data_IF_634150530933
#
_entry.id   IF_634150530933
#
_cell.length_a   1.000
_cell.length_b   1.000
_cell.length_c   1.000
_cell.angle_alpha   90.00
_cell.angle_beta   90.00
_cell.angle_gamma   90.00
#
_symmetry.space_group_name_H-M   'P 1'
#
loop_
_entity.id
_entity.type
_entity.pdbx_description
1 polymer ?
#
# COMPACT_ATOMS: atom_id res chain seq x y z
N UNK A 1 -0.71 28.23 -27.33
CA UNK A 1 -1.87 28.06 -26.36
C UNK A 1 -2.41 27.08 -26.95
N UNK A 2 -1.73 26.07 -26.66
CA UNK A 2 -2.64 24.56 -27.06
C UNK A 2 -3.27 24.08 -25.94
N UNK A 3 -4.58 24.27 -26.55
CA UNK A 3 -5.55 24.02 -25.51
C UNK A 3 -5.75 21.92 -24.80
N UNK A 4 -5.77 22.00 -23.72
CA UNK A 4 -5.86 20.89 -23.36
C UNK A 4 -6.58 19.55 -23.73
N UNK A 5 -5.48 18.67 -24.03
CA UNK A 5 -5.87 17.73 -23.66
C UNK A 5 -7.36 17.10 -22.81
N UNK A 6 -8.40 17.34 -22.89
CA UNK A 6 -9.02 16.91 -22.10
C UNK A 6 -9.23 15.41 -21.96
N UNK A 7 -8.89 14.78 -21.47
CA UNK A 7 -8.54 13.28 -20.63
C UNK A 7 -9.56 12.88 -20.15
N UNK A 8 -10.79 12.96 -20.88
CA UNK A 8 -11.97 11.78 -20.79
C UNK A 8 -11.22 10.50 -20.31
N UNK A 9 -11.23 10.21 -19.53
CA UNK A 9 -11.29 8.92 -18.09
C UNK A 9 -12.08 8.19 -19.07
N UNK A 10 -12.54 7.20 -20.20
CA UNK A 10 -13.35 6.21 -20.03
C UNK A 10 -12.58 5.40 -19.63
N UNK A 11 -13.81 4.64 -18.77
CA UNK A 11 -13.83 4.01 -17.80
C UNK A 11 -14.46 2.53 -18.85
N UNK A 12 -13.13 2.00 -18.77
CA UNK A 12 -13.07 0.64 -19.70
C UNK A 12 -14.31 -0.38 -19.27
N UNK A 13 -14.99 -0.77 -20.17
CA UNK A 13 -15.77 -1.91 -19.59
C UNK A 13 -14.78 -3.04 -19.37
N UNK A 14 -15.63 -3.84 -18.09
CA UNK A 14 -15.14 -5.12 -17.95
C UNK A 14 -15.03 -5.74 -19.04
N UNK A 15 -13.49 -6.48 -18.32
CA UNK A 15 -12.90 -7.25 -19.65
C UNK A 15 -12.02 -6.55 -20.54
N UNK A 16 -11.82 -5.42 -20.99
CA UNK A 16 -11.51 -4.82 -22.06
C UNK A 16 -10.01 -4.52 -22.33
N UNK A 17 -9.22 -5.29 -20.71
CA UNK A 17 -8.24 -5.29 -20.85
C UNK A 17 -7.66 -7.39 -20.51
N UNK A 18 -8.55 -8.01 -20.52
CA UNK A 18 -8.15 -9.61 -20.64
C UNK A 18 -7.04 -9.81 -21.29
N UNK A 19 -7.17 -9.52 -22.79
CA UNK A 19 -5.94 -10.13 -23.27
C UNK A 19 -4.57 -9.46 -22.95
N UNK A 20 -4.37 -8.73 -22.11
CA UNK A 20 -2.99 -8.62 -21.55
C UNK A 20 -2.66 -9.22 -20.51
N UNK A 21 -3.91 -9.81 -19.50
CA UNK A 21 -3.49 -10.36 -18.69
C UNK A 21 -2.60 -11.83 -18.77
N UNK A 22 -1.43 -12.49 -18.21
CA UNK A 22 -0.65 -13.89 -17.87
C UNK A 22 -1.79 -14.52 -17.25
N UNK A 23 -1.92 -15.94 -17.45
CA UNK A 23 -2.64 -16.96 -16.95
C UNK A 23 -1.00 -17.40 -15.63
N UNK A 24 -2.11 -17.81 -14.75
CA UNK A 24 -1.36 -18.30 -13.14
C UNK A 24 -0.76 -19.99 -13.57
N UNK A 25 0.49 -19.72 -13.76
CA UNK A 25 1.02 -21.16 -14.04
C UNK A 25 1.37 -21.82 -12.56
N UNK A 26 0.67 -21.63 -11.60
CA UNK A 26 0.31 -22.14 -10.18
C UNK A 26 2.18 -22.05 -9.10
N UNK A 27 2.62 -21.75 -9.53
CA UNK A 27 3.63 -21.26 -9.32
C UNK A 27 4.10 -20.40 -8.06
N UNK A 28 4.68 -20.48 -6.91
CA UNK A 28 4.47 -18.65 -6.05
C UNK A 28 5.30 -17.88 -6.85
N UNK A 29 4.48 -16.41 -6.60
CA UNK A 29 5.08 -15.19 -7.61
C UNK A 29 6.38 -14.65 -7.11
N UNK A 30 6.98 -15.13 -5.80
CA UNK A 30 7.94 -14.79 -4.98
C UNK A 30 9.23 -15.14 -5.46
N UNK A 31 9.15 -16.76 -4.99
CA UNK A 31 10.67 -17.57 -5.13
C UNK A 31 10.54 -17.78 -6.58
N UNK A 32 9.51 -18.19 -7.83
CA UNK A 32 8.94 -19.00 -8.97
C UNK A 32 9.37 -20.22 -8.49
N UNK A 33 10.28 -21.09 -7.86
CA UNK A 33 10.66 -22.30 -7.53
C UNK A 33 9.20 -23.95 -7.12
N UNK A 34 8.26 -22.88 -6.34
CA UNK A 34 7.48 -24.23 -5.57
C UNK A 34 6.23 -23.42 -5.82
N UNK A 35 5.20 -24.62 -5.37
CA UNK A 35 3.73 -24.41 -6.02
C UNK A 35 3.28 -23.37 -4.82
N UNK A 36 2.28 -22.31 -5.21
CA UNK A 36 1.48 -21.76 -4.34
C UNK A 36 0.36 -22.00 -3.94
N UNK A 37 0.43 -22.55 -2.83
CA UNK A 37 0.14 -23.29 -2.21
C UNK A 37 -1.03 -22.55 -0.60
N UNK A 38 -0.50 -20.97 -0.59
CA UNK A 38 -1.00 -19.95 0.49
C UNK A 38 -1.51 -18.89 -0.52
N UNK A 39 -2.60 -18.49 0.49
CA UNK A 39 -3.01 -16.81 -0.07
C UNK A 39 -2.71 -15.88 0.99
N UNK A 40 -2.10 -14.91 0.74
CA UNK A 40 -1.60 -13.57 1.99
C UNK A 40 -3.15 -12.81 2.35
N UNK A 41 -2.74 -12.66 3.40
CA UNK A 41 -4.31 -11.93 4.35
C UNK A 41 -4.21 -10.36 3.24
N UNK A 42 -5.17 -9.97 3.20
CA UNK A 42 -5.73 -8.54 2.50
C UNK A 42 -5.40 -7.21 3.77
N UNK A 43 -5.79 -8.18 4.69
CA UNK A 43 -5.49 -7.15 5.83
C UNK A 43 -4.70 -8.34 6.78
N UNK A 44 -3.48 -7.75 8.08
CA UNK A 44 -3.38 -8.21 9.22
C UNK A 44 -4.33 -8.82 9.72
N UNK A 45 -3.98 -10.55 10.19
CA UNK A 45 -5.37 -10.84 11.09
C UNK A 45 -5.37 -10.15 12.79
N UNK A 46 -4.00 -9.77 13.07
CA UNK A 46 -4.05 -8.88 14.51
C UNK A 46 -4.56 -7.82 14.33
N UNK A 47 -4.97 -6.86 13.21
CA UNK A 47 -5.80 -5.80 12.80
C UNK A 47 -7.21 -6.23 12.71
N UNK A 48 -7.29 -7.16 12.20
CA UNK A 48 -9.13 -7.76 11.59
C UNK A 48 -9.27 -8.19 13.46
N UNK A 49 -8.52 -8.65 13.89
CA UNK A 49 -8.92 -9.21 15.75
C UNK A 49 -9.13 -7.66 16.59
N UNK A 50 -8.44 -6.90 16.19
CA UNK A 50 -8.68 -5.45 16.98
C UNK A 50 -9.61 -5.14 16.52
N UNK A 51 -9.95 -4.97 15.50
CA UNK A 51 -11.29 -4.38 14.91
C UNK A 51 -12.86 -5.10 15.10
N UNK A 52 -12.75 -6.45 15.56
CA UNK A 52 -13.91 -7.41 15.98
C UNK A 52 -14.77 -6.76 17.37
N UNK A 53 -16.01 -6.26 17.32
CA UNK A 53 -16.50 -5.47 18.04
C UNK A 53 -17.90 -6.94 18.38
N UNK A 54 -18.16 -6.88 19.29
CA UNK A 54 -19.19 -8.05 19.93
C UNK A 54 -18.95 -9.39 19.34
N UNK A 55 -18.14 -9.75 18.82
CA UNK A 55 -17.50 -10.87 18.13
C UNK A 55 -17.87 -11.12 16.79
N UNK A 56 -17.96 -9.81 16.10
CA UNK A 56 -18.11 -9.71 14.73
C UNK A 56 -17.25 -8.43 13.98
N UNK A 57 -17.08 -8.69 12.44
CA UNK A 57 -16.60 -7.78 11.69
C UNK A 57 -17.35 -7.66 10.52
N UNK A 58 -17.57 -6.17 10.14
CA UNK A 58 -18.43 -5.98 9.08
C UNK A 58 -16.99 -5.87 7.81
N UNK A 59 -17.24 -6.67 6.88
CA UNK A 59 -16.83 -6.48 5.41
C UNK A 59 -17.72 -6.01 4.40
N UNK A 60 -17.02 -5.36 4.06
CA UNK A 60 -18.05 -4.32 2.76
C UNK A 60 -16.30 -4.49 1.34
N UNK A 61 -17.01 -4.89 0.24
CA UNK A 61 -16.50 -5.02 -1.29
C UNK A 61 -17.46 -5.03 -2.28
N UNK A 62 -16.82 -5.34 -3.74
CA UNK A 62 -17.46 -5.41 -4.41
C UNK A 62 -19.03 -6.53 -4.83
N UNK A 63 -18.68 -7.77 -3.88
CA UNK A 63 -20.17 -8.30 -3.78
C UNK A 63 -20.70 -8.06 -2.67
N UNK A 64 -20.62 -6.53 -2.35
CA UNK A 64 -21.86 -6.24 -1.09
C UNK A 64 -20.97 -6.22 0.09
N UNK A 65 -21.65 -6.12 1.43
CA UNK A 65 -21.65 -6.66 2.69
C UNK A 65 -21.93 -8.13 3.38
N UNK A 66 -20.82 -8.33 4.24
CA UNK A 66 -20.84 -9.59 4.94
C UNK A 66 -20.40 -9.51 6.12
N UNK A 67 -20.61 -10.39 7.64
CA UNK A 67 -20.60 -10.65 8.69
C UNK A 67 -19.92 -12.01 8.55
N UNK A 68 -18.47 -11.93 9.51
CA UNK A 68 -17.50 -12.19 10.15
C UNK A 68 -17.66 -12.58 10.96
N UNK A 69 -17.83 -13.45 11.73
CA UNK A 69 -18.12 -13.85 13.22
C UNK A 69 -16.77 -14.76 14.18
N UNK A 70 -16.28 -14.13 14.69
CA UNK A 70 -15.23 -14.14 15.95
C UNK A 70 -13.98 -15.26 14.86
N UNK A 71 -12.80 -15.08 15.83
CA UNK A 71 -11.56 -15.20 15.22
C UNK A 71 -11.11 -16.28 14.63
N UNK A 72 -11.86 -17.11 14.83
CA UNK A 72 -11.94 -18.13 13.55
C UNK A 72 -12.72 -18.08 12.32
N UNK A 73 -13.61 -17.47 12.07
CA UNK A 73 -13.93 -16.82 10.99
C UNK A 73 -12.98 -16.06 10.28
N UNK A 74 -12.42 -15.16 10.73
CA UNK A 74 -11.08 -14.54 10.01
C UNK A 74 -10.05 -15.67 9.30
N UNK A 75 -9.90 -17.15 9.85
CA UNK A 75 -8.77 -17.68 10.04
C UNK A 75 -9.33 -18.50 8.48
N UNK A 76 -10.54 -19.25 8.76
CA UNK A 76 -10.87 -20.37 8.01
C UNK A 76 -11.06 -19.82 6.62
N UNK A 77 -11.73 -18.25 6.52
CA UNK A 77 -11.82 -17.53 5.18
C UNK A 77 -13.14 -17.85 4.34
N UNK A 78 -13.79 -18.77 4.92
CA UNK A 78 -15.09 -19.37 4.49
C UNK A 78 -15.59 -19.00 2.91
N UNK A 79 -15.46 -17.26 3.27
CA UNK A 79 -16.47 -16.71 2.03
C UNK A 79 -15.24 -15.94 0.84
N UNK A 80 -13.92 -16.58 1.60
CA UNK A 80 -12.64 -16.00 0.13
C UNK A 80 -12.07 -14.57 0.08
N UNK A 81 -13.12 -13.66 1.27
CA UNK A 81 -13.17 -12.20 1.46
C UNK A 81 -11.15 -12.19 2.17
N UNK A 82 -11.25 -12.91 3.15
CA UNK A 82 -9.89 -12.23 3.62
C UNK A 82 -9.03 -12.43 2.78
N UNK A 83 -8.47 -13.20 2.25
CA UNK A 83 -7.41 -13.48 1.36
C UNK A 83 -7.64 -13.71 0.11
N UNK A 84 -6.23 -13.03 -0.54
CA UNK A 84 -6.15 -12.82 -1.81
C UNK A 84 -5.98 -14.45 -2.37
N UNK A 85 -6.43 -15.03 -3.77
CA UNK A 85 -6.16 -15.88 -3.90
C UNK A 85 -4.84 -17.12 -3.97
N UNK A 86 -5.12 -17.79 -3.73
CA UNK A 86 -3.38 -18.30 -3.38
C UNK A 86 -2.50 -18.01 -4.57
N UNK A 87 -1.39 -17.66 -3.99
CA UNK A 87 -0.24 -17.55 -5.27
C UNK A 87 1.33 -17.19 -4.52
N UNK A 88 1.27 -17.82 -3.09
CA UNK A 88 2.75 -17.61 -2.41
C UNK A 88 2.85 -19.09 -2.07
N UNK A 89 3.95 -19.88 -2.08
CA UNK A 89 4.69 -20.72 -1.25
C UNK A 89 4.30 -20.75 0.13
N UNK A 90 4.35 -21.58 1.00
CA UNK A 90 4.22 -21.55 2.30
C UNK A 90 5.27 -21.25 3.35
N UNK A 91 6.51 -21.31 2.89
CA UNK A 91 8.07 -20.79 2.82
C UNK A 91 8.09 -19.32 2.99
N UNK A 92 7.59 -18.91 1.64
CA UNK A 92 7.59 -17.07 1.39
C UNK A 92 6.49 -16.66 1.87
N UNK A 93 5.54 -17.34 2.22
CA UNK A 93 3.92 -16.76 2.63
C UNK A 93 4.48 -16.41 4.49
N UNK A 94 5.65 -17.28 5.01
CA UNK A 94 5.43 -17.43 6.14
C UNK A 94 6.46 -17.23 6.88
N UNK A 95 7.78 -17.58 6.38
CA UNK A 95 8.86 -17.77 7.33
C UNK A 95 9.80 -16.85 6.70
N UNK A 96 9.70 -16.39 5.45
CA UNK A 96 10.81 -15.23 4.90
C UNK A 96 10.12 -13.91 4.83
N UNK A 97 8.83 -13.43 5.06
CA UNK A 97 7.98 -12.50 5.26
C UNK A 97 8.33 -12.34 6.73
N UNK A 98 8.32 -13.15 7.96
CA UNK A 98 8.09 -12.75 8.69
C UNK A 98 8.44 -11.45 9.55
N UNK A 99 10.28 -11.22 9.00
CA UNK A 99 10.26 -9.90 9.76
C UNK A 99 9.41 -8.54 9.06
N UNK A 100 9.25 -8.74 7.65
CA UNK A 100 7.88 -7.81 7.32
C UNK A 100 7.02 -7.24 8.07
N UNK A 101 6.25 -8.67 8.53
CA UNK A 101 4.97 -8.80 9.09
C UNK A 101 4.96 -8.09 10.30
N UNK A 102 6.40 -8.18 10.82
CA UNK A 102 6.53 -7.60 12.61
C UNK A 102 7.25 -6.26 12.12
N UNK A 103 7.56 -5.38 11.12
CA UNK A 103 7.53 -4.07 10.94
C UNK A 103 6.53 -3.53 10.81
N UNK A 104 5.47 -4.03 10.20
CA UNK A 104 4.23 -3.36 9.70
C UNK A 104 3.38 -3.35 11.39
N UNK A 105 3.53 -4.58 11.89
CA UNK A 105 2.67 -4.79 13.39
C UNK A 105 3.07 -3.63 14.22
N UNK A 106 4.39 -3.27 13.95
CA UNK A 106 5.00 -1.97 15.22
C UNK A 106 4.32 -0.52 14.04
N UNK A 107 4.05 -0.34 13.19
CA UNK A 107 3.52 0.74 12.36
C UNK A 107 2.07 0.65 12.59
N UNK A 108 1.37 -0.43 12.43
CA UNK A 108 -0.56 -0.51 12.84
C UNK A 108 -0.55 -0.62 13.93
N UNK A 109 0.45 -0.44 14.72
CA UNK A 109 -0.01 0.06 16.40
C UNK A 109 0.24 1.60 16.68
N UNK A 110 1.34 1.93 16.46
CA UNK A 110 1.24 2.94 16.12
C UNK A 110 0.32 4.07 15.27
N UNK A 111 -0.33 3.80 14.76
CA UNK A 111 -0.77 4.59 13.68
C UNK A 111 -2.38 4.18 14.55
N UNK A 112 -2.78 3.22 15.35
CA UNK A 112 -4.12 3.06 16.51
C UNK A 112 -3.82 3.99 17.28
N UNK A 113 -2.72 4.11 18.14
CA UNK A 113 -2.50 4.90 19.32
C UNK A 113 -2.38 5.97 19.30
N UNK A 114 -2.02 6.51 18.05
CA UNK A 114 -1.43 7.98 17.82
C UNK A 114 -2.68 8.73 16.56
N UNK A 115 -2.37 9.97 16.78
CA UNK A 115 -3.59 11.00 15.35
C UNK A 115 -2.66 11.34 14.52
N UNK A 116 -1.80 10.58 13.67
CA UNK A 116 -1.10 10.48 12.78
C UNK A 116 -1.29 11.60 11.99
N UNK A 117 -2.74 11.63 11.56
CA UNK A 117 -3.22 12.28 10.26
C UNK A 117 -2.81 13.87 10.40
N UNK A 118 -2.87 14.44 11.30
CA UNK A 118 -2.55 16.15 12.25
C UNK A 118 -1.15 15.96 12.31
N UNK A 119 -0.21 15.69 12.37
CA UNK A 119 1.26 14.98 12.40
C UNK A 119 2.05 15.71 11.10
N UNK A 120 3.46 16.21 11.27
CA UNK A 120 3.94 16.83 10.35
C UNK A 120 4.30 15.42 9.10
N UNK A 121 4.13 14.47 9.83
CA UNK A 121 4.92 13.19 8.75
C UNK A 121 5.17 12.40 10.25
N UNK A 122 5.56 10.83 10.15
CA UNK A 122 5.10 10.06 11.01
C UNK A 122 6.79 9.34 11.35
N UNK A 123 7.27 9.50 12.53
CA UNK A 123 8.68 9.61 12.89
C UNK A 123 8.95 7.74 13.26
N UNK A 124 9.79 7.49 12.52
CA UNK A 124 10.11 6.51 11.72
C UNK A 124 10.85 5.65 13.03
N UNK A 125 11.97 7.10 13.47
CA UNK A 125 12.96 6.59 14.74
C UNK A 125 12.23 6.35 15.79
N UNK A 126 11.18 7.00 16.27
CA UNK A 126 10.07 6.22 17.38
C UNK A 126 9.36 5.26 17.32
N UNK A 127 9.02 4.92 16.24
CA UNK A 127 8.23 3.52 15.66
C UNK A 127 9.47 2.36 15.95
N UNK A 128 10.84 2.61 15.54
CA UNK A 128 11.42 1.11 15.37
C UNK A 128 12.66 1.63 16.00
N UNK A 129 13.01 3.12 16.44
CA UNK A 129 14.27 2.81 17.45
C UNK A 129 15.72 2.49 16.21
N UNK A 130 16.51 2.12 17.13
CA UNK A 130 17.90 2.36 16.15
C UNK A 130 17.88 1.55 14.90
N UNK A 131 16.97 0.98 14.98
CA UNK A 131 16.31 -0.28 13.31
C UNK A 131 15.93 0.47 12.56
N UNK A 132 15.47 1.98 12.57
CA UNK A 132 14.38 2.32 11.72
C UNK A 132 14.98 1.78 10.31
N UNK A 133 15.96 2.48 9.88
CA UNK A 133 16.27 1.92 8.18
C UNK A 133 16.20 0.47 7.64
N UNK A 134 16.40 -0.76 8.57
CA UNK A 134 16.05 -1.63 8.05
C UNK A 134 14.43 -1.99 8.28
N UNK A 135 13.77 -1.53 9.46
CA UNK A 135 12.16 -2.25 9.71
C UNK A 135 11.76 -1.24 8.47
N UNK A 136 12.08 0.18 8.32
CA UNK A 136 11.07 0.93 7.17
C UNK A 136 11.38 -0.14 5.66
N UNK A 137 12.15 -0.69 5.47
CA UNK A 137 12.68 -1.57 4.58
C UNK A 137 11.46 -3.16 4.23
N UNK A 138 11.57 -3.61 5.73
CA UNK A 138 10.74 -4.43 5.99
C UNK A 138 9.51 -4.27 5.62
N UNK A 139 8.78 -2.85 6.07
CA UNK A 139 7.40 -2.34 5.85
C UNK A 139 7.41 -2.42 4.59
N UNK A 140 7.90 -1.50 3.74
CA UNK A 140 8.04 -1.09 2.60
C UNK A 140 7.54 -2.94 1.58
N UNK A 141 9.01 -4.02 2.11
CA UNK A 141 8.69 -5.23 1.81
C UNK A 141 6.80 -5.71 2.26
N UNK A 142 6.48 -5.69 3.26
CA UNK A 142 5.36 -5.61 3.62
C UNK A 142 4.09 -5.37 2.74
N UNK A 143 4.26 -4.23 2.08
CA UNK A 143 3.70 -3.43 1.07
C UNK A 143 3.81 -3.95 -0.41
N UNK A 144 4.95 -3.95 -0.77
CA UNK A 144 5.25 -4.87 -1.98
C UNK A 144 5.14 -6.82 -1.90
N UNK A 145 4.61 -7.03 -1.11
CA UNK A 145 4.05 -8.48 -0.92
C UNK A 145 2.37 -8.45 -1.52
N UNK A 146 1.70 -7.56 -0.61
CA UNK A 146 0.53 -7.51 -0.51
C UNK A 146 0.14 -6.66 -2.15
N UNK A 147 0.94 -5.85 -2.51
CA UNK A 147 1.07 -5.23 -4.17
C UNK A 147 1.36 -6.83 -4.94
N UNK A 148 2.54 -7.63 -4.85
CA UNK A 148 2.60 -8.91 -5.46
C UNK A 148 1.00 -9.74 -6.00
N UNK A 149 0.83 -9.59 -4.87
CA UNK A 149 -0.29 -10.37 -4.31
C UNK A 149 -1.69 -10.30 -5.15
N UNK A 150 -1.56 -8.82 -4.96
CA UNK A 150 -2.77 -7.77 -5.95
C UNK A 150 -2.45 -8.08 -7.66
N UNK A 151 -1.42 -7.88 -7.88
CA UNK A 151 -0.94 -8.30 -9.36
C UNK A 151 -1.12 -9.60 -9.62
N UNK A 152 -0.71 -10.40 -9.11
CA UNK A 152 -1.46 -12.01 -9.41
C UNK A 152 -3.03 -12.09 -9.84
N UNK A 153 -3.52 -11.60 -8.81
CA UNK A 153 -5.01 -12.02 -8.33
C UNK A 153 -5.39 -10.77 -9.71
N UNK A 154 -5.42 -9.62 -10.27
CA UNK A 154 -5.97 -8.82 -11.43
C UNK A 154 -5.01 -9.93 -12.65
N UNK A 155 -4.14 -10.53 -12.53
CA UNK A 155 -3.45 -11.46 -13.70
C UNK A 155 -2.32 -10.81 -14.48
N UNK A 156 -1.77 -9.79 -13.51
CA UNK A 156 -0.68 -9.53 -14.23
C UNK A 156 0.87 -9.91 -13.76
N UNK A 157 1.72 -9.53 -14.82
CA UNK A 157 3.60 -10.30 -14.28
C UNK A 157 4.02 -9.83 -13.34
N UNK A 158 4.06 -10.06 -12.12
CA UNK A 158 5.01 -9.46 -11.31
C UNK A 158 5.94 -9.62 -11.48
N UNK A 159 6.80 -7.77 -11.62
CA UNK A 159 7.83 -7.56 -11.94
C UNK A 159 9.01 -8.00 -11.41
N UNK A 160 10.49 -8.01 -12.36
CA UNK A 160 11.58 -9.08 -11.35
C UNK A 160 12.12 -7.81 -10.42
N UNK A 161 12.40 -6.75 -10.71
CA UNK A 161 12.44 -5.65 -9.52
C UNK A 161 11.73 -6.35 -8.12
N UNK A 162 10.60 -6.32 -8.71
CA UNK A 162 9.76 -6.44 -6.86
C UNK A 162 9.87 -7.83 -6.39
N UNK A 163 10.55 -8.55 -7.33
CA UNK A 163 11.14 -10.23 -6.58
C UNK A 163 12.05 -9.67 -5.80
N UNK A 164 13.19 -9.12 -6.38
CA UNK A 164 14.58 -8.65 -6.04
C UNK A 164 14.45 -8.03 -4.82
N UNK A 165 13.86 -6.87 -4.96
CA UNK A 165 13.16 -6.29 -3.56
C UNK A 165 12.82 -7.20 -2.31
N UNK A 166 12.11 -8.13 -2.49
CA UNK A 166 11.52 -9.02 -1.60
C UNK A 166 12.83 -10.08 -1.48
N UNK A 167 14.10 -10.20 -2.53
CA UNK A 167 15.36 -11.27 -1.65
C UNK A 167 15.47 -10.14 -0.92
N UNK A 168 15.75 -8.76 -0.76
CA UNK A 168 16.14 -8.07 -0.21
C UNK A 168 17.13 -6.77 -0.67
N UNK A 169 17.15 -6.74 -1.94
CA UNK A 169 17.40 -5.37 -2.69
C UNK A 169 17.06 -4.33 -1.65
N UNK A 170 17.70 -3.13 -2.01
CA UNK A 170 17.61 -1.90 -0.93
C UNK A 170 16.65 -1.11 -1.21
N UNK A 171 16.69 -1.28 -2.85
CA UNK A 171 15.75 -0.37 -3.85
C UNK A 171 14.67 -1.03 -5.15
N UNK A 172 14.11 -0.46 -5.46
CA UNK A 172 13.15 -0.93 -6.28
C UNK A 172 12.95 0.57 -7.70
N UNK A 173 13.63 0.71 -8.76
CA UNK A 173 13.81 2.06 -9.32
C UNK A 173 12.22 2.14 -10.33
N UNK A 174 11.62 1.57 -10.30
CA UNK A 174 10.20 1.53 -10.94
C UNK A 174 9.08 1.25 -10.14
N UNK A 175 9.50 1.63 -8.96
CA UNK A 175 8.06 2.06 -7.73
C UNK A 175 8.54 2.92 -6.56
N UNK A 176 7.65 2.95 -6.14
CA UNK A 176 7.25 4.13 -5.88
C UNK A 176 6.03 3.92 -4.75
N UNK A 177 7.13 4.64 -3.26
CA UNK A 177 6.05 3.89 -1.69
C UNK A 177 6.05 5.34 -1.34
N UNK A 178 4.84 5.87 -1.03
CA UNK A 178 4.49 6.86 0.39
C UNK A 178 3.32 6.67 0.92
N UNK A 179 3.83 7.87 2.21
CA UNK A 179 2.25 7.74 2.95
C UNK A 179 1.58 8.45 2.84
N UNK A 180 0.38 8.49 2.85
CA UNK A 180 -0.91 9.14 2.12
C UNK A 180 -2.27 9.13 3.31
N UNK A 181 -2.79 9.84 3.45
CA UNK A 181 -4.53 10.12 3.43
C UNK A 181 -5.37 10.67 2.81
N UNK A 182 -6.25 10.22 2.78
CA UNK A 182 -7.45 10.88 2.11
C UNK A 182 -8.38 11.50 3.07
N UNK A 183 -9.17 12.32 2.69
CA UNK A 183 -10.59 12.98 2.63
C UNK A 183 -11.76 11.80 2.74
N UNK A 184 -11.74 11.07 1.91
CA UNK A 184 -12.51 10.03 1.78
C UNK A 184 -12.78 8.94 2.55
N UNK A 185 -11.91 8.47 2.70
CA UNK A 185 -11.06 7.82 3.78
C UNK A 185 -11.33 7.47 5.00
N UNK A 186 -10.73 8.86 5.42
CA UNK A 186 -10.53 9.11 6.65
C UNK A 186 -12.00 9.48 7.04
N UNK A 187 -13.53 9.90 6.46
CA UNK A 187 -14.69 10.16 6.99
C UNK A 187 -15.57 8.37 6.85
N UNK A 188 -15.06 7.90 6.51
CA UNK A 188 -15.78 6.28 6.06
C UNK A 188 -14.82 5.31 6.66
N UNK A 189 -13.80 5.15 7.17
CA UNK A 189 -12.91 4.27 7.91
C UNK A 189 -11.85 5.14 9.19
N UNK A 190 -12.37 6.38 9.51
CA UNK A 190 -11.12 7.01 10.22
C UNK A 190 -10.66 5.70 11.70
N UNK A 191 -11.14 4.85 12.05
CA UNK A 191 -10.82 3.42 13.01
C UNK A 191 -10.88 2.49 12.27
N UNK A 192 -10.88 1.77 10.65
CA UNK A 192 -10.91 0.48 9.97
C UNK A 192 -9.95 0.26 9.34
N UNK A 193 -10.18 -0.03 8.54
CA UNK A 193 -9.25 -0.93 7.16
C UNK A 193 -9.49 -1.03 6.18
N UNK A 194 -8.81 -0.27 5.00
CA UNK A 194 -9.38 0.34 3.73
C UNK A 194 -8.50 -0.30 2.65
N UNK A 195 -8.90 -1.03 1.78
CA UNK A 195 -7.83 -0.79 0.55
C UNK A 195 -8.59 -0.21 -0.43
N UNK A 196 -7.88 0.57 -0.84
CA UNK A 196 -8.63 1.32 -2.37
C UNK A 196 -8.70 0.63 -3.69
N UNK A 197 -8.96 0.86 -4.68
CA UNK A 197 -9.31 0.13 -6.10
C UNK A 197 -7.78 0.02 -6.53
N UNK A 198 -7.48 -0.99 -8.03
CA UNK A 198 -6.65 -0.76 -8.99
C UNK A 198 -6.87 0.14 -9.31
N UNK A 199 -5.76 0.97 -9.64
CA UNK A 199 -5.33 2.19 -11.17
C UNK A 199 -4.19 1.17 -11.72
N UNK A 200 -4.67 1.17 -13.16
CA UNK A 200 -3.76 0.51 -13.97
C UNK A 200 -2.93 2.01 -15.40
N UNK A 201 -2.28 1.92 -15.69
CA UNK A 201 -2.12 2.44 -16.95
C UNK A 201 -1.68 1.40 -17.98
N UNK A 202 -2.47 1.68 -19.18
CA UNK A 202 -1.52 1.09 -20.68
C UNK A 202 -1.11 1.96 -21.83
N UNK A 203 -0.20 1.42 -22.87
CA UNK A 203 0.25 1.93 -23.93
C UNK A 203 -0.95 2.60 -23.90
N UNK A 204 -1.27 3.44 -25.08
CA UNK A 204 -2.28 3.93 -25.81
C UNK A 204 -3.17 3.13 -26.69
N UNK A 205 -2.36 1.80 -27.74
CA UNK A 205 -2.59 0.77 -28.26
C UNK A 205 -3.39 -0.10 -27.15
N UNK A 206 -3.40 0.06 -25.81
CA UNK A 206 -3.59 -1.39 -25.08
C UNK A 206 -2.76 -2.37 -25.31
N UNK A 207 -1.79 -2.73 -25.58
CA UNK A 207 -0.95 -4.11 -25.68
C UNK A 207 0.15 -4.45 -24.98
N UNK A 208 0.30 -3.25 -23.56
CA UNK A 208 1.01 -3.42 -22.45
C UNK A 208 0.70 -2.23 -21.43
N UNK A 209 0.70 -3.19 -20.22
CA UNK A 209 0.43 -2.47 -18.65
C UNK A 209 1.71 -1.66 -18.67
N UNK A 210 1.94 -0.27 -18.41
CA UNK A 210 2.48 0.89 -18.25
C UNK A 210 2.76 0.81 -16.67
N UNK A 211 1.81 1.06 -15.85
CA UNK A 211 1.84 1.45 -14.66
C UNK A 211 0.60 0.82 -13.82
N UNK A 212 0.81 0.59 -12.28
CA UNK A 212 0.16 0.28 -11.38
C UNK A 212 0.01 0.83 -9.87
N UNK A 213 -1.10 1.67 -9.54
CA UNK A 213 -1.21 2.03 -8.75
C UNK A 213 -2.14 1.48 -7.58
N UNK A 214 -1.85 1.31 -6.37
CA UNK A 214 -2.73 0.99 -5.24
C UNK A 214 -2.68 1.30 -4.08
N UNK A 215 -3.50 1.90 -3.00
CA UNK A 215 -3.39 2.29 -1.62
C UNK A 215 -4.09 0.98 -0.51
N UNK A 216 -3.14 1.19 0.75
CA UNK A 216 -4.03 0.14 1.90
C UNK A 216 -3.84 0.91 2.95
N UNK A 217 -4.85 1.05 3.76
CA UNK A 217 -4.76 1.86 4.71
C UNK A 217 -5.13 1.36 5.79
N UNK A 218 -4.21 1.70 7.29
CA UNK A 218 -4.97 1.63 8.42
C UNK A 218 -5.99 2.55 9.55
N UNK A 219 -6.92 2.81 9.67
CA UNK A 219 -7.31 4.36 10.43
C UNK A 219 -7.33 5.17 8.83
N UNK A 220 -6.91 6.12 9.19
CA UNK A 220 -6.96 7.23 8.00
C UNK A 220 -5.68 7.46 7.22
N UNK A 221 -4.50 6.71 7.66
CA UNK A 221 -2.94 6.95 7.21
C UNK A 221 -3.29 5.42 6.11
N UNK A 222 -2.10 5.51 5.36
CA UNK A 222 -2.13 4.64 4.59
C UNK A 222 -0.74 4.59 3.57
N UNK A 223 -0.47 3.48 2.79
CA UNK A 223 0.69 3.55 1.87
C UNK A 223 0.31 3.41 0.77
N UNK A 224 0.43 4.69 -0.60
CA UNK A 224 0.03 4.24 -1.79
C UNK A 224 1.41 3.71 -2.39
N UNK A 225 0.88 2.42 -3.27
CA UNK A 225 2.07 2.09 -4.40
C UNK A 225 1.89 2.23 -5.43
N UNK A 226 2.84 2.57 -6.35
CA UNK A 226 3.04 2.69 -7.47
C UNK A 226 4.13 2.25 -7.85
N UNK A 227 3.60 1.27 -9.11
CA UNK A 227 4.91 0.79 -10.01
C UNK A 227 4.64 1.30 -11.67
N UNK A 228 5.79 1.16 -12.40
CA UNK A 228 5.99 1.30 -13.66
C UNK A 228 6.55 0.54 -14.54
N UNK A 229 6.74 0.42 -16.03
CA UNK A 229 7.23 -0.75 -16.88
C UNK A 229 8.49 0.40 -16.91
N UNK A 230 9.29 -0.68 -17.31
CA UNK A 230 10.64 -0.20 -17.40
C UNK A 230 10.87 1.21 -18.64
N UNK A 231 11.56 2.25 -18.23
CA UNK A 231 11.14 3.60 -18.92
C UNK A 231 10.09 4.61 -19.16
N UNK A 232 9.38 4.21 -18.25
CA UNK A 232 7.93 4.43 -18.25
C UNK A 232 7.51 5.35 -16.95
N UNK A 233 8.59 5.43 -16.16
CA UNK A 233 8.44 6.41 -14.95
C UNK A 233 8.50 8.08 -15.21
N UNK A 234 7.36 8.59 -14.63
CA UNK A 234 7.57 10.35 -14.58
C UNK A 234 8.80 10.62 -14.15
N UNK A 235 9.06 11.77 -14.66
CA UNK A 235 10.22 12.80 -14.61
C UNK A 235 9.95 13.37 -12.85
N UNK A 236 11.08 13.55 -12.00
CA UNK A 236 10.71 14.58 -10.72
C UNK A 236 9.81 13.52 -9.61
N UNK A 237 10.12 12.13 -9.85
CA UNK A 237 9.58 11.51 -8.74
C UNK A 237 10.73 10.59 -7.86
N UNK A 238 11.40 11.45 -7.09
CA UNK A 238 12.61 10.83 -6.40
C UNK A 238 12.68 10.08 -5.56
N UNK A 239 11.89 9.76 -4.45
CA UNK A 239 11.28 8.75 -3.30
C UNK A 239 10.90 7.67 -3.69
N UNK A 240 11.88 6.68 -3.74
CA UNK A 240 11.12 5.44 -3.90
C UNK A 240 10.47 4.61 -2.84
N UNK A 241 11.09 4.75 -1.50
CA UNK A 241 10.41 4.31 -0.30
C UNK A 241 10.75 5.47 0.71
N UNK A 242 10.46 4.80 2.15
CA UNK A 242 10.35 5.68 3.06
C UNK A 242 11.84 5.92 3.54
N UNK A 243 12.69 6.92 2.85
CA UNK A 243 14.07 7.02 3.22
C UNK A 243 14.22 8.26 4.11
N UNK A 244 13.32 8.66 4.77
CA UNK A 244 13.17 9.74 5.89
C UNK A 244 12.95 9.34 7.23
N UNK A 245 13.93 9.56 8.15
CA UNK A 245 13.60 9.12 9.92
C UNK A 245 11.77 9.57 9.84
N UNK A 246 11.51 10.65 9.16
CA UNK A 246 10.44 11.13 9.43
C UNK A 246 9.72 11.39 7.92
N UNK A 247 9.19 10.98 7.56
CA UNK A 247 8.58 11.17 6.13
C UNK A 247 7.48 12.01 6.15
N UNK A 248 6.73 12.93 5.31
CA UNK A 248 5.66 13.60 5.17
C UNK A 248 4.53 12.75 4.58
N UNK A 249 3.20 13.02 5.21
CA UNK A 249 1.92 12.32 4.73
C UNK A 249 1.50 12.91 3.96
N UNK A 250 1.50 12.73 2.84
CA UNK A 250 0.50 13.28 1.25
C UNK A 250 -0.48 13.18 1.32
N UNK A 251 -1.26 14.44 1.38
CA UNK A 251 -2.55 14.57 1.54
C UNK A 251 -3.28 14.58 0.22
N UNK A 252 -4.66 14.05 0.23
CA UNK A 252 -5.38 14.15 -0.86
C UNK A 252 -6.90 14.01 -0.61
N UNK A 253 -7.22 14.66 -1.84
CA UNK A 253 -8.63 14.79 -1.55
C UNK A 253 -9.77 13.95 -1.59
N UNK A 254 -9.35 13.22 -1.94
CA UNK A 254 -10.18 11.33 -2.74
C UNK A 254 -9.46 9.96 -3.12
N UNK A 255 -10.07 9.19 -2.96
CA UNK A 255 -9.24 8.22 -3.70
C UNK A 255 -8.86 8.45 -5.49
N UNK A 256 -9.62 9.06 -5.98
CA UNK A 256 -8.88 9.34 -7.76
C UNK A 256 -8.34 10.36 -7.59
N UNK A 257 -8.05 11.15 -6.94
CA UNK A 257 -6.65 12.28 -6.50
C UNK A 257 -5.78 11.39 -6.24
N UNK A 258 -5.93 10.46 -5.43
CA UNK A 258 -4.79 9.47 -4.90
C UNK A 258 -4.38 8.56 -5.60
N UNK A 259 -5.21 8.15 -6.66
CA UNK A 259 -4.76 7.10 -7.88
C UNK A 259 -3.48 8.14 -8.89
N UNK A 260 -4.39 9.37 -9.54
CA UNK A 260 -3.47 10.06 -10.62
C UNK A 260 -2.25 10.80 -9.98
N UNK A 261 -1.94 10.63 -8.21
CA UNK A 261 -0.86 11.70 -7.72
C UNK A 261 -1.28 12.66 -7.51
N UNK A 262 -2.40 13.02 -7.31
CA UNK A 262 -2.87 14.84 -7.10
C UNK A 262 -3.10 15.06 -6.14
N UNK A 263 -2.09 15.48 -5.38
CA UNK A 263 -1.85 16.21 -3.70
C UNK A 263 -2.64 17.49 -3.45
N UNK A 264 -3.23 17.69 -1.93
CA UNK A 264 -3.52 18.62 -1.74
C UNK A 264 -2.88 19.26 -0.52
N UNK A 265 -2.99 20.38 -0.40
CA UNK A 265 -2.05 20.92 0.97
C UNK A 265 -2.94 20.60 1.87
N UNK A 266 -1.77 20.01 2.78
CA UNK A 266 -2.36 19.74 4.66
C UNK A 266 -3.30 20.70 4.55
N UNK A 267 -4.01 20.68 6.08
CA UNK A 267 -5.16 21.68 6.57
C UNK A 267 -3.96 22.42 7.46
N UNK A 268 -4.49 23.64 7.96
CA UNK A 268 -4.60 24.61 8.84
C UNK A 268 -3.50 24.42 9.94
N UNK A 269 -4.04 23.11 10.59
CA UNK A 269 -3.29 22.39 11.98
C UNK A 269 -2.27 21.67 11.64
N UNK A 270 -2.22 21.41 10.26
CA UNK A 270 -1.30 20.25 10.28
C UNK A 270 -0.37 20.99 9.78
N UNK A 271 -0.54 22.15 8.74
CA UNK A 271 0.71 23.08 8.42
C UNK A 271 1.47 23.87 9.43
N UNK A 272 0.34 24.35 10.81
CA UNK A 272 0.49 25.38 11.37
C UNK A 272 1.84 24.41 12.13
N UNK A 273 1.24 22.97 12.47
CA UNK A 273 2.22 21.89 13.15
C UNK A 273 3.68 22.05 12.53
N UNK A 274 3.70 21.24 11.09
CA UNK A 274 4.55 21.36 10.57
C UNK A 274 5.90 22.77 10.22
N UNK A 275 5.08 24.13 10.51
CA UNK A 275 5.78 24.90 10.73
C UNK A 275 6.29 25.30 12.26
N UNK A 276 5.92 24.68 12.78
CA UNK A 276 6.76 25.01 13.99
C UNK A 276 7.89 23.76 14.71
N UNK A 277 7.66 22.63 13.88
CA UNK A 277 9.00 21.79 13.93
C UNK A 277 9.98 22.22 12.97
N UNK A 278 9.51 22.64 11.66
CA UNK A 278 10.52 23.26 10.92
C UNK A 278 11.48 24.35 11.68
N UNK A 279 10.60 24.89 12.58
CA UNK A 279 11.85 26.15 13.30
C UNK A 279 12.87 25.46 14.48
N UNK A 280 12.44 24.28 15.38
CA UNK A 280 13.35 23.82 16.02
C UNK A 280 14.40 22.95 15.06
N UNK A 281 14.38 22.11 14.09
CA UNK A 281 15.44 21.86 13.35
C UNK A 281 16.32 22.75 12.79
N UNK A 282 15.51 23.89 12.52
CA UNK A 282 16.52 24.87 12.08
C UNK A 282 17.76 25.64 13.51
N UNK A 283 17.00 26.08 14.76
CA UNK A 283 17.45 26.01 15.70
C UNK A 283 18.43 25.09 16.41
N UNK A 284 17.89 23.81 16.32
CA UNK A 284 19.01 22.79 16.16
C UNK A 284 20.12 22.61 15.45
N UNK A 285 20.10 23.23 13.94
CA UNK A 285 21.35 23.31 13.23
C UNK A 285 22.23 24.40 13.57
N UNK A 286 21.73 25.46 13.73
CA UNK A 286 22.62 26.82 14.40
C UNK A 286 23.31 26.39 15.97
N UNK A 287 23.12 25.42 16.68
CA UNK A 287 23.53 24.90 18.22
C UNK A 287 24.52 24.33 17.64
N UNK A 288 25.19 23.39 16.59
CA UNK A 288 26.02 22.56 16.45
C UNK A 288 27.43 22.97 15.64
#
# INVERSE_FOLDING_TARGET
MDKGANSSQDWLPPGALDHLKVRSDGLCWWCRERPATTGEHKYKQTDLTRLMRDDYLVWVGDEGMREIRGKRGIKRDRYGVVKFPKSLCGTCNNDRSQPFDRAYSKFSDYLDETWVRIMPGVPFEEIYGDTWTKDTLDLARYYTKHFGCRMVRSGLRVPESLRAFMDGATDMPDAHMALVTTDSVHRVASKGLTMSGDCVWTDPERTEFRGWVMAAYVGSVGVRYQWWAEGQKPDGWDSQFFHYPSPEINCFKDEQALMEGRTRQPGWFARMSQWLNRRSDHDAAEMK
#
